data_IF_335905568636
#
_entry.id   IF_335905568636
#
_cell.length_a   1.000
_cell.length_b   1.000
_cell.length_c   1.000
_cell.angle_alpha   90.00
_cell.angle_beta   90.00
_cell.angle_gamma   90.00
#
_symmetry.space_group_name_H-M   'P 1'
#
loop_
_entity.id
_entity.type
_entity.pdbx_description
1 polymer ?
#
# COMPACT_ATOMS: atom_id res chain seq x y z
N UNK A 1 -15.31 64.14 42.11
CA UNK A 1 -14.29 63.29 41.27
C UNK A 1 -12.87 63.18 40.73
N UNK A 2 -11.87 62.50 41.31
CA UNK A 2 -10.74 63.34 41.65
C UNK A 2 -10.44 63.70 40.10
N UNK A 3 -8.78 64.30 40.11
CA UNK A 3 -8.42 64.25 38.38
C UNK A 3 -6.75 64.21 38.91
N UNK A 4 -5.83 63.58 38.16
CA UNK A 4 -4.65 63.23 37.84
C UNK A 4 -4.04 62.32 38.36
N UNK A 5 -2.49 61.83 37.76
CA UNK A 5 -1.84 61.68 36.53
C UNK A 5 -1.04 60.83 35.88
N UNK A 6 -0.86 60.67 34.83
CA UNK A 6 0.54 59.76 34.16
C UNK A 6 1.99 59.67 34.94
N UNK A 7 2.04 58.44 34.23
CA UNK A 7 3.27 58.28 34.13
C UNK A 7 4.01 56.96 32.66
N UNK A 8 5.23 57.68 32.19
CA UNK A 8 5.53 57.76 31.02
C UNK A 8 7.14 57.16 31.25
N UNK A 9 7.42 55.88 30.55
CA UNK A 9 8.83 55.15 31.39
C UNK A 9 8.78 54.82 29.82
N UNK A 10 10.15 55.02 29.00
CA UNK A 10 11.09 54.27 28.06
C UNK A 10 11.53 53.07 27.90
N UNK A 11 10.95 52.39 27.42
CA UNK A 11 12.47 50.81 27.03
C UNK A 11 12.15 51.10 25.45
N UNK A 12 13.20 51.67 25.37
CA UNK A 12 14.96 51.31 24.06
C UNK A 12 14.66 50.08 22.96
N UNK A 13 14.36 50.36 21.89
CA UNK A 13 15.09 49.54 20.50
C UNK A 13 15.88 48.02 20.79
N UNK A 14 15.01 47.05 20.26
CA UNK A 14 16.08 46.15 19.70
C UNK A 14 15.76 45.89 18.53
N UNK A 15 16.65 45.99 16.88
CA UNK A 15 16.80 45.59 15.78
C UNK A 15 15.24 44.90 14.97
N UNK A 16 15.10 45.04 14.32
CA UNK A 16 14.83 44.67 13.04
C UNK A 16 15.77 44.89 12.06
N UNK A 17 16.22 43.50 12.26
CA UNK A 17 16.92 42.67 10.61
C UNK A 17 15.96 42.78 9.67
N UNK A 18 16.17 43.42 9.01
CA UNK A 18 15.97 43.85 7.23
C UNK A 18 16.42 42.55 6.49
N UNK A 19 16.01 41.55 6.14
CA UNK A 19 16.33 40.78 5.48
C UNK A 19 16.08 41.12 3.80
N UNK A 20 17.44 42.06 3.36
CA UNK A 20 16.83 41.82 1.81
C UNK A 20 17.34 41.08 1.13
N UNK A 21 16.38 40.13 0.72
CA UNK A 21 16.17 39.16 -0.47
C UNK A 21 16.20 39.71 -1.80
N UNK A 22 17.20 40.02 -2.51
CA UNK A 22 17.30 39.99 -3.59
C UNK A 22 16.21 39.82 -4.79
N UNK A 23 15.45 40.51 -5.83
CA UNK A 23 14.50 39.91 -6.37
C UNK A 23 15.27 39.98 -7.49
N UNK A 24 15.61 38.55 -8.18
CA UNK A 24 16.18 38.22 -9.22
C UNK A 24 14.84 38.24 -10.07
N UNK A 25 14.62 39.32 -10.89
CA UNK A 25 13.66 39.16 -12.50
C UNK A 25 14.50 37.86 -12.70
N UNK A 26 13.41 37.07 -13.05
CA UNK A 26 13.87 35.87 -14.44
C UNK A 26 13.28 36.86 -15.27
N UNK A 27 14.08 36.88 -16.10
CA UNK A 27 13.92 37.46 -17.78
C UNK A 27 13.03 36.20 -18.61
N UNK A 28 11.83 36.55 -18.68
CA UNK A 28 10.92 35.60 -19.70
C UNK A 28 11.80 35.95 -20.56
N UNK A 29 12.66 34.73 -21.09
CA UNK A 29 13.02 34.39 -22.37
C UNK A 29 12.21 33.16 -22.56
N UNK A 30 11.63 33.93 -24.14
CA UNK A 30 10.43 33.04 -25.52
C UNK A 30 10.04 31.63 -24.63
N UNK A 31 8.54 31.58 -25.00
CA UNK A 31 8.02 31.78 -26.53
C UNK A 31 8.06 30.08 -26.72
N UNK A 32 8.10 29.00 -25.91
CA UNK A 32 7.73 27.83 -26.07
C UNK A 32 6.58 27.62 -24.29
N UNK A 33 5.58 27.47 -24.53
CA UNK A 33 4.84 26.99 -23.47
C UNK A 33 5.16 25.53 -23.87
N UNK A 34 5.75 24.57 -22.98
CA UNK A 34 5.92 23.41 -23.06
C UNK A 34 4.80 22.53 -22.12
N UNK A 35 3.67 22.50 -22.99
CA UNK A 35 3.07 21.38 -23.11
C UNK A 35 2.99 20.66 -22.45
N UNK A 36 3.08 20.29 -20.81
CA UNK A 36 3.24 18.90 -20.26
C UNK A 36 2.49 17.67 -20.87
N UNK A 37 2.74 16.66 -21.51
CA UNK A 37 2.30 15.77 -22.06
C UNK A 37 1.66 15.47 -21.07
N UNK A 38 0.92 14.57 -21.74
CA UNK A 38 -0.50 13.78 -20.70
C UNK A 38 0.47 12.86 -19.49
N UNK A 39 1.49 12.20 -20.23
CA UNK A 39 2.14 10.96 -18.88
C UNK A 39 3.03 12.12 -18.05
N UNK A 40 3.42 13.37 -18.82
CA UNK A 40 4.17 14.01 -17.60
C UNK A 40 3.19 14.56 -16.61
N UNK A 41 2.12 14.79 -17.11
CA UNK A 41 1.08 15.45 -16.09
C UNK A 41 0.71 14.31 -14.77
N UNK A 42 0.43 13.21 -15.65
CA UNK A 42 0.15 12.10 -14.29
C UNK A 42 1.65 11.57 -14.02
N UNK A 43 3.02 11.48 -14.77
CA UNK A 43 3.93 11.33 -13.04
C UNK A 43 4.13 12.60 -12.51
N UNK A 44 3.63 13.78 -12.91
CA UNK A 44 3.91 14.60 -11.95
C UNK A 44 2.37 14.67 -10.50
N UNK A 45 1.11 14.63 -11.10
CA UNK A 45 0.46 13.80 -10.41
C UNK A 45 0.71 12.62 -8.92
N UNK A 46 1.55 12.15 -9.28
CA UNK A 46 1.99 10.67 -9.76
C UNK A 46 2.78 11.40 -8.02
N UNK A 47 4.20 11.79 -8.20
CA UNK A 47 4.75 12.36 -7.82
C UNK A 47 4.43 13.44 -6.24
N UNK A 48 3.23 13.65 -6.57
CA UNK A 48 2.81 15.06 -5.54
C UNK A 48 1.93 13.94 -4.79
N UNK A 49 1.25 12.78 -5.39
CA UNK A 49 0.63 11.60 -4.54
C UNK A 49 1.33 10.90 -3.43
N UNK A 50 2.49 10.41 -3.70
CA UNK A 50 3.79 9.95 -3.31
C UNK A 50 4.72 10.92 -2.52
N UNK A 51 3.96 12.58 -2.47
CA UNK A 51 4.88 13.24 -2.01
C UNK A 51 4.12 14.06 -0.29
N UNK A 52 2.98 13.15 -0.27
CA UNK A 52 2.01 13.36 1.18
C UNK A 52 3.26 13.24 1.92
N UNK A 53 2.98 13.71 3.35
CA UNK A 53 3.92 12.76 4.51
C UNK A 53 3.47 11.26 4.85
N UNK A 54 4.15 10.40 3.88
CA UNK A 54 3.88 9.18 4.37
C UNK A 54 4.67 8.50 5.44
N UNK A 55 5.74 9.57 5.93
CA UNK A 55 6.31 9.18 7.28
C UNK A 55 5.54 8.26 8.49
N UNK A 56 5.20 8.57 8.23
CA UNK A 56 3.98 7.79 9.27
C UNK A 56 3.32 6.57 9.64
N UNK A 57 3.52 5.96 8.24
CA UNK A 57 2.66 4.96 8.05
C UNK A 57 3.51 3.68 7.24
N UNK A 58 4.28 4.10 5.87
CA UNK A 58 5.23 3.09 5.65
C UNK A 58 6.65 3.35 6.34
N UNK A 59 7.39 1.99 6.42
CA UNK A 59 8.39 2.28 6.78
C UNK A 59 9.54 2.27 5.76
N UNK A 60 10.58 2.86 6.08
CA UNK A 60 11.65 3.14 5.10
C UNK A 60 12.61 1.71 4.52
N UNK A 61 12.36 1.03 4.89
CA UNK A 61 12.62 -0.27 4.72
C UNK A 61 12.08 -1.16 4.27
N UNK A 62 10.61 -0.67 3.80
CA UNK A 62 9.85 -1.49 3.16
C UNK A 62 9.89 -0.25 1.27
N UNK A 63 9.86 -1.93 0.64
CA UNK A 63 9.96 -1.15 -0.88
C UNK A 63 8.24 -0.40 -1.15
N UNK A 64 8.00 0.27 -2.16
CA UNK A 64 7.27 1.08 -2.43
C UNK A 64 6.14 -0.50 -2.97
N UNK A 65 4.99 -0.41 -2.88
CA UNK A 65 3.83 -0.91 -3.34
C UNK A 65 3.81 -1.46 -4.58
N UNK A 66 3.99 -0.93 -5.40
CA UNK A 66 4.17 -1.23 -6.78
C UNK A 66 5.15 -2.01 -7.06
N UNK A 67 6.67 -2.01 -6.55
CA UNK A 67 7.82 -2.61 -6.35
C UNK A 67 7.51 -4.20 -5.63
N UNK A 68 6.81 -4.11 -4.68
CA UNK A 68 6.87 -5.49 -4.12
C UNK A 68 5.71 -6.01 -4.54
N UNK A 69 4.84 -5.73 -5.80
CA UNK A 69 3.72 -6.51 -6.22
C UNK A 69 4.77 -6.86 -7.62
N UNK A 70 5.55 -5.97 -8.21
CA UNK A 70 6.40 -6.22 -9.33
C UNK A 70 7.53 -7.37 -8.93
N UNK A 71 7.92 -7.28 -7.42
CA UNK A 71 8.67 -8.14 -7.04
C UNK A 71 8.01 -9.60 -6.96
N UNK A 72 7.11 -9.98 -6.52
CA UNK A 72 6.10 -10.91 -6.36
C UNK A 72 5.78 -11.42 -7.58
N UNK A 73 5.66 -10.46 -8.32
CA UNK A 73 4.98 -10.95 -9.97
C UNK A 73 6.36 -11.66 -11.24
N UNK A 74 7.60 -10.81 -10.40
CA UNK A 74 8.73 -11.59 -11.03
C UNK A 74 9.54 -13.01 -10.57
N UNK A 75 9.59 -13.16 -9.18
CA UNK A 75 9.05 -14.36 -8.83
C UNK A 75 7.80 -15.14 -8.54
N UNK A 76 7.22 -15.17 -9.35
CA UNK A 76 5.85 -16.13 -10.02
C UNK A 76 6.04 -16.16 -11.26
N UNK A 77 6.75 -15.47 -12.55
CA UNK A 77 7.24 -15.50 -13.61
C UNK A 77 8.30 -16.33 -13.47
N UNK A 78 8.99 -16.38 -12.40
CA UNK A 78 9.84 -17.34 -12.04
C UNK A 78 10.03 -18.51 -11.90
N UNK A 79 8.91 -18.65 -10.76
CA UNK A 79 8.65 -20.23 -10.26
C UNK A 79 7.86 -20.93 -11.57
N UNK A 80 7.60 -20.51 -12.41
CA UNK A 80 7.34 -21.21 -13.43
C UNK A 80 6.65 -22.98 -13.23
N UNK A 81 6.08 -23.08 -12.20
CA UNK A 81 5.96 -24.30 -12.16
C UNK A 81 4.56 -24.60 -12.30
N UNK A 82 3.92 -25.72 -12.50
CA UNK A 82 3.03 -26.13 -12.54
C UNK A 82 2.81 -27.23 -10.92
N UNK A 83 2.61 -26.53 -9.93
CA UNK A 83 2.47 -27.47 -8.92
C UNK A 83 1.36 -28.23 -9.01
N UNK A 84 1.49 -29.57 -8.50
CA UNK A 84 0.67 -30.90 -8.83
C UNK A 84 -0.98 -30.36 -7.96
N UNK A 85 -1.94 -29.89 -8.36
CA UNK A 85 -2.97 -30.12 -7.70
C UNK A 85 -4.20 -31.07 -8.17
N UNK A 86 -3.64 -32.54 -7.32
CA UNK A 86 -5.01 -33.74 -7.86
C UNK A 86 -5.56 -33.66 -9.22
N UNK A 87 -6.41 -32.62 -8.93
CA UNK A 87 -7.65 -32.53 -9.61
C UNK A 87 -7.46 -30.78 -10.67
N UNK A 88 -6.23 -30.57 -10.98
CA UNK A 88 -5.91 -29.85 -12.18
C UNK A 88 -5.34 -30.33 -12.99
N UNK A 89 -5.94 -29.86 -14.62
CA UNK A 89 -4.79 -30.55 -15.86
C UNK A 89 -3.55 -29.12 -15.41
N UNK A 90 -2.76 -29.62 -16.28
CA UNK A 90 -1.60 -28.84 -16.60
C UNK A 90 -1.75 -27.28 -17.21
N UNK A 91 -3.02 -27.48 -17.66
CA UNK A 91 -3.28 -26.31 -19.03
C UNK A 91 -3.73 -25.58 -17.71
N UNK A 92 -5.40 -25.91 -16.86
CA UNK A 92 -5.62 -25.06 -16.13
C UNK A 92 -4.45 -24.33 -15.11
N UNK A 93 -3.91 -25.16 -14.33
CA UNK A 93 -2.44 -24.62 -13.46
C UNK A 93 -1.93 -23.61 -14.14
N UNK A 94 -1.45 -23.97 -15.45
CA UNK A 94 -0.76 -22.83 -16.02
C UNK A 94 -1.96 -21.26 -16.24
N UNK A 95 -3.17 -21.30 -16.54
CA UNK A 95 -3.77 -20.71 -16.86
C UNK A 95 -4.21 -19.64 -15.53
N UNK A 96 -3.96 -20.28 -13.99
CA UNK A 96 -4.31 -19.97 -12.79
C UNK A 96 -2.58 -19.06 -12.58
N UNK A 97 -1.75 -19.70 -12.93
CA UNK A 97 -0.57 -18.67 -12.48
C UNK A 97 -0.09 -17.50 -13.45
N UNK A 98 -0.45 -17.77 -14.45
CA UNK A 98 -0.32 -16.72 -15.54
C UNK A 98 -1.47 -15.30 -14.90
N UNK A 99 -2.56 -15.85 -14.36
CA UNK A 99 -3.70 -15.05 -14.00
C UNK A 99 -2.80 -14.18 -12.83
N UNK A 100 -2.54 -15.29 -11.67
CA UNK A 100 -1.73 -14.63 -10.63
C UNK A 100 -0.41 -13.20 -11.33
N UNK A 101 0.35 -13.50 -11.91
CA UNK A 101 1.11 -12.91 -12.45
C UNK A 101 0.11 -11.33 -13.37
N UNK A 102 -0.38 -11.56 -14.24
CA UNK A 102 -1.36 -10.49 -14.68
C UNK A 102 -1.73 -9.54 -13.33
N UNK A 103 -2.29 -10.11 -12.51
CA UNK A 103 -3.39 -9.05 -11.72
C UNK A 103 -2.33 -8.07 -11.10
N UNK A 104 -0.80 -9.22 -10.41
CA UNK A 104 0.31 -8.09 -9.69
C UNK A 104 0.61 -7.32 -10.75
N UNK A 105 0.87 -7.54 -11.95
CA UNK A 105 1.66 -7.15 -12.83
C UNK A 105 0.48 -5.65 -13.54
N UNK A 106 -0.79 -5.59 -13.55
CA UNK A 106 -1.54 -4.81 -13.13
C UNK A 106 -1.61 -3.52 -11.83
N UNK A 107 -1.28 -4.41 -10.52
CA UNK A 107 -1.55 -3.72 -9.47
C UNK A 107 -0.36 -3.09 -9.19
N UNK A 108 0.87 -3.45 -9.37
CA UNK A 108 1.94 -2.77 -10.17
C UNK A 108 2.15 -2.02 -10.90
N UNK A 109 1.56 -1.77 -12.40
CA UNK A 109 1.78 -0.61 -13.47
C UNK A 109 0.82 0.19 -12.47
N UNK A 110 -0.48 -0.11 -11.91
CA UNK A 110 -1.73 1.10 -11.86
C UNK A 110 -0.87 2.20 -10.82
N UNK A 111 -0.44 3.40 -11.85
CA UNK A 111 -0.17 4.81 -11.21
C UNK A 111 -0.92 5.69 -10.70
N UNK A 112 -2.15 5.59 -11.08
CA UNK A 112 -3.68 6.62 -10.80
C UNK A 112 -4.82 6.05 -11.66
N UNK A 113 -5.92 6.59 -10.67
CA UNK A 113 -7.17 6.40 -11.13
C UNK A 113 -7.50 7.63 -10.94
N UNK A 114 -8.08 8.05 -11.83
CA UNK A 114 -8.42 9.86 -11.88
C UNK A 114 -9.76 9.77 -11.81
N UNK A 115 -10.69 10.29 -10.65
CA UNK A 115 -11.66 10.72 -11.03
C UNK A 115 -12.50 11.96 -10.85
N UNK A 116 -13.07 12.57 -11.49
CA UNK A 116 -13.07 14.02 -11.83
C UNK A 116 -15.11 13.59 -11.59
N UNK A 117 -15.65 14.64 -10.50
CA UNK A 117 -16.97 14.64 -9.97
C UNK A 117 -17.35 16.26 -11.19
N UNK A 118 -17.59 15.68 -12.48
CA UNK A 118 -18.28 16.82 -13.33
C UNK A 118 -19.40 17.51 -12.52
N UNK A 119 -19.28 18.60 -11.72
CA UNK A 119 -20.10 19.64 -11.54
C UNK A 119 -20.22 20.77 -10.69
N UNK A 120 -19.33 21.49 -11.80
CA UNK A 120 -18.49 22.76 -11.73
C UNK A 120 -18.91 23.57 -12.70
N UNK A 121 -19.17 23.53 -14.23
CA UNK A 121 -19.74 24.46 -15.06
C UNK A 121 -19.75 25.96 -14.19
N UNK A 122 -20.47 25.62 -12.67
CA UNK A 122 -20.75 27.21 -12.09
C UNK A 122 -19.67 27.52 -10.65
N UNK A 123 -19.00 26.58 -10.75
CA UNK A 123 -17.71 26.69 -9.51
C UNK A 123 -16.22 27.52 -9.80
N UNK A 124 -16.35 28.32 -11.36
CA UNK A 124 -15.20 29.24 -11.50
C UNK A 124 -15.75 30.64 -10.76
N UNK A 125 -16.76 31.09 -10.52
CA UNK A 125 -17.75 31.92 -9.95
C UNK A 125 -16.91 32.48 -8.53
N UNK A 126 -16.50 31.09 -8.21
CA UNK A 126 -15.99 31.20 -6.66
C UNK A 126 -14.75 30.14 -6.03
N UNK A 127 -13.30 30.92 -6.48
CA UNK A 127 -12.60 29.94 -5.72
C UNK A 127 -12.33 29.11 -5.09
N UNK A 128 -12.94 29.33 -4.21
CA UNK A 128 -13.18 28.30 -2.81
C UNK A 128 -13.58 27.19 -3.31
N UNK A 129 -14.99 27.37 -3.67
CA UNK A 129 -15.72 26.02 -4.25
C UNK A 129 -14.73 25.01 -5.23
N UNK A 130 -14.11 25.86 -6.36
CA UNK A 130 -13.08 25.44 -7.18
C UNK A 130 -11.98 24.50 -6.70
N UNK A 131 -10.94 25.16 -5.28
CA UNK A 131 -9.90 24.33 -4.22
C UNK A 131 -10.98 23.58 -3.71
N UNK A 132 -11.92 23.52 -3.54
CA UNK A 132 -12.77 22.01 -2.65
C UNK A 132 -12.98 21.12 -3.55
N UNK A 133 -13.60 21.35 -4.45
CA UNK A 133 -13.72 20.18 -5.49
C UNK A 133 -12.49 19.60 -6.18
N UNK A 134 -11.77 20.32 -6.42
CA UNK A 134 -9.94 19.90 -7.19
C UNK A 134 -9.29 18.97 -5.62
N UNK A 135 -9.75 19.56 -4.52
CA UNK A 135 -8.94 18.24 -3.55
C UNK A 135 -10.25 17.06 -3.18
N UNK A 136 -11.66 17.59 -3.00
CA UNK A 136 -12.30 16.43 -3.19
C UNK A 136 -11.74 15.09 -4.44
N UNK A 137 -11.61 15.31 -5.60
CA UNK A 137 -11.23 14.88 -6.49
C UNK A 137 -9.76 14.28 -6.56
N UNK A 138 -9.26 15.07 -6.41
CA UNK A 138 -7.56 14.69 -5.62
C UNK A 138 -7.96 13.47 -4.65
N UNK A 139 -8.49 13.60 -3.60
CA UNK A 139 -8.72 12.42 -2.47
C UNK A 139 -9.18 11.62 -3.03
N UNK A 140 -10.45 11.35 -3.68
CA UNK A 140 -11.56 10.47 -4.11
C UNK A 140 -10.52 9.68 -5.13
N UNK A 141 -9.81 10.19 -6.34
CA UNK A 141 -8.91 9.40 -7.05
C UNK A 141 -8.11 8.51 -6.50
N UNK A 142 -7.04 9.45 -5.13
CA UNK A 142 -6.11 8.71 -4.51
C UNK A 142 -6.77 7.23 -3.82
N UNK A 143 -7.74 7.14 -2.83
CA UNK A 143 -8.66 6.38 -2.97
C UNK A 143 -9.22 5.46 -3.53
N UNK A 144 -9.56 5.31 -4.38
CA UNK A 144 -9.57 4.89 -5.54
C UNK A 144 -8.30 4.13 -6.35
N UNK A 145 -7.56 4.85 -6.24
CA UNK A 145 -6.02 4.07 -6.77
C UNK A 145 -6.13 2.80 -5.77
N UNK A 146 -5.80 3.15 -4.68
CA UNK A 146 -5.22 2.20 -3.57
C UNK A 146 -6.57 1.05 -3.45
N UNK A 147 -7.54 1.59 -3.58
CA UNK A 147 -8.73 0.53 -3.65
C UNK A 147 -8.79 -0.53 -4.94
N UNK A 148 -8.84 0.29 -6.24
CA UNK A 148 -8.12 -0.48 -7.58
C UNK A 148 -6.69 -1.55 -6.61
N UNK A 149 -6.12 -0.99 -6.61
CA UNK A 149 -4.49 -1.69 -6.35
C UNK A 149 -5.53 -2.94 -5.19
N UNK A 150 -5.69 -3.14 -4.65
CA UNK A 150 -6.39 -3.87 -3.01
C UNK A 150 -7.22 -4.82 -4.23
N UNK A 151 -7.96 -4.80 -4.94
CA UNK A 151 -9.03 -5.24 -5.96
C UNK A 151 -7.86 -6.52 -6.85
N UNK A 152 -7.19 -5.76 -7.35
CA UNK A 152 -6.15 -6.53 -8.19
C UNK A 152 -4.81 -7.75 -7.38
N UNK A 153 -4.48 -6.74 -6.39
CA UNK A 153 -3.64 -7.93 -5.13
C UNK A 153 -4.56 -8.95 -4.73
N UNK A 154 -5.45 -8.79 -4.55
CA UNK A 154 -6.84 -9.65 -3.93
C UNK A 154 -7.07 -10.44 -5.15
N UNK A 155 -7.45 -10.11 -6.30
CA UNK A 155 -7.48 -10.98 -7.77
C UNK A 155 -6.16 -12.25 -7.99
N UNK A 156 -5.01 -11.43 -7.33
CA UNK A 156 -4.04 -12.56 -7.90
C UNK A 156 -3.72 -13.80 -6.46
N UNK A 157 -4.45 -12.80 -5.16
CA UNK A 157 -4.23 -14.15 -4.54
C UNK A 157 -5.78 -14.96 -4.57
N UNK A 158 -6.59 -14.60 -5.18
CA UNK A 158 -7.73 -15.11 -5.24
C UNK A 158 -7.53 -16.87 -6.00
N UNK A 159 -6.35 -16.37 -7.26
CA UNK A 159 -6.52 -17.16 -8.09
C UNK A 159 -4.93 -17.91 -7.88
N UNK A 160 -4.09 -17.82 -6.52
CA UNK A 160 -2.60 -18.44 -6.04
C UNK A 160 -4.21 -19.77 -5.21
N UNK A 161 -4.67 -18.84 -4.04
CA UNK A 161 -5.64 -19.88 -3.59
C UNK A 161 -6.33 -21.21 -4.39
N UNK A 162 -6.38 -21.17 -5.59
CA UNK A 162 -6.87 -22.19 -6.50
C UNK A 162 -5.91 -23.11 -6.46
N UNK A 163 -4.66 -22.84 -6.78
CA UNK A 163 -3.42 -23.75 -6.72
C UNK A 163 -2.95 -23.91 -5.68
N UNK A 164 -3.00 -23.73 -4.79
CA UNK A 164 -2.27 -23.93 -3.31
C UNK A 164 -3.55 -25.37 -3.04
N UNK A 165 -2.81 -26.50 -1.69
CA UNK A 165 -2.99 -27.57 -1.12
C UNK A 165 -3.32 -26.75 0.03
N UNK A 166 -4.84 -26.43 0.14
CA UNK A 166 -5.17 -26.00 1.46
C UNK A 166 -5.88 -26.86 2.87
N UNK A 167 -5.54 -26.89 3.99
CA UNK A 167 -5.77 -27.71 5.09
C UNK A 167 -7.56 -27.72 5.33
N UNK A 168 -8.05 -29.11 5.60
CA UNK A 168 -9.41 -28.91 5.79
C UNK A 168 -9.94 -28.66 7.46
N UNK A 169 -9.31 -28.29 7.93
CA UNK A 169 -9.27 -28.04 9.41
C UNK A 169 -9.80 -27.12 9.88
N UNK A 170 -10.28 -26.11 9.38
CA UNK A 170 -11.07 -25.07 9.26
C UNK A 170 -13.25 -25.53 9.28
N UNK A 171 -13.77 -25.32 10.50
CA UNK A 171 -14.85 -25.54 10.75
C UNK A 171 -15.98 -25.67 9.43
N UNK A 172 -16.43 -26.75 9.00
CA UNK A 172 -17.51 -26.24 8.04
C UNK A 172 -18.20 -24.79 7.78
N UNK A 173 -18.80 -24.56 9.15
CA UNK A 173 -19.49 -23.31 8.65
C UNK A 173 -18.69 -22.23 8.05
N UNK A 174 -16.91 -22.22 7.61
CA UNK A 174 -16.49 -21.27 7.52
C UNK A 174 -15.37 -21.63 6.72
N UNK A 175 -15.37 -22.62 5.74
CA UNK A 175 -14.86 -23.48 5.24
C UNK A 175 -14.88 -22.34 3.75
N UNK A 176 -14.19 -21.77 3.43
CA UNK A 176 -13.99 -21.52 1.55
C UNK A 176 -12.07 -20.82 2.14
N UNK A 177 -11.54 -21.06 0.35
CA UNK A 177 -10.13 -20.96 0.31
C UNK A 177 -9.37 -20.37 1.25
N UNK A 178 -9.77 -18.68 1.59
CA UNK A 178 -9.21 -17.60 2.60
C UNK A 178 -9.17 -18.29 3.91
N UNK A 179 -10.27 -18.71 3.98
CA UNK A 179 -9.91 -18.76 5.74
C UNK A 179 -9.11 -19.99 5.83
N UNK A 180 -9.10 -21.54 4.99
CA UNK A 180 -8.01 -22.68 5.01
C UNK A 180 -6.84 -21.95 4.63
N UNK A 181 -6.49 -21.27 3.91
CA UNK A 181 -5.17 -20.70 3.74
C UNK A 181 -4.82 -19.75 5.25
N UNK A 182 -5.40 -18.74 5.76
CA UNK A 182 -5.42 -18.39 7.03
C UNK A 182 -4.86 -19.96 7.94
N UNK A 183 -5.86 -20.67 7.59
CA UNK A 183 -5.41 -21.96 8.81
C UNK A 183 -3.43 -22.99 8.34
N UNK A 184 -3.41 -22.31 6.87
CA UNK A 184 -2.27 -23.31 6.50
C UNK A 184 -1.39 -22.13 7.02
N UNK A 185 -1.38 -20.57 6.74
CA UNK A 185 -0.07 -19.87 7.25
C UNK A 185 -0.20 -19.67 9.03
N UNK A 186 -1.08 -19.72 9.97
CA UNK A 186 -1.12 -20.62 11.25
C UNK A 186 -0.32 -21.82 11.20
N UNK A 187 -0.54 -22.77 10.38
CA UNK A 187 0.62 -23.87 11.26
C UNK A 187 1.77 -23.93 10.80
N UNK A 188 1.98 -23.46 9.32
CA UNK A 188 3.17 -23.00 8.84
C UNK A 188 4.25 -21.92 9.64
N UNK A 189 3.65 -21.25 10.41
CA UNK A 189 4.64 -19.97 11.19
C UNK A 189 4.04 -20.11 12.52
N UNK A 190 3.18 -21.53 12.75
CA UNK A 190 3.76 -21.66 14.54
C UNK A 190 5.12 -21.73 15.26
N UNK A 191 5.67 -21.70 14.71
CA UNK A 191 6.99 -22.32 15.77
C UNK A 191 8.36 -21.31 14.42
N UNK A 192 7.62 -20.79 13.35
CA UNK A 192 8.69 -19.91 12.66
C UNK A 192 8.48 -18.05 12.63
N UNK A 193 9.47 -17.40 12.49
CA UNK A 193 9.15 -15.99 12.70
C UNK A 193 7.99 -15.55 11.83
N UNK A 194 7.22 -14.54 11.38
CA UNK A 194 6.61 -13.57 10.69
C UNK A 194 7.76 -12.70 9.68
N UNK A 195 7.01 -12.73 8.62
CA UNK A 195 8.58 -11.79 7.99
C UNK A 195 8.31 -10.07 8.40
N UNK A 196 9.29 -9.52 8.55
CA UNK A 196 9.79 -8.35 8.94
C UNK A 196 8.30 -7.57 8.49
N UNK A 197 8.37 -7.30 9.57
CA UNK A 197 7.31 -5.22 9.65
C UNK A 197 5.63 -6.29 9.41
N UNK A 198 5.60 -7.24 9.52
CA UNK A 198 4.04 -7.83 9.37
C UNK A 198 3.04 -7.60 10.11
N UNK A 199 3.73 -7.69 11.35
CA UNK A 199 2.78 -7.36 12.94
C UNK A 199 2.77 -5.61 12.65
N UNK A 200 3.94 -5.02 12.37
CA UNK A 200 3.37 -3.50 11.92
C UNK A 200 2.95 -2.94 11.01
N UNK A 201 2.86 -3.74 10.26
CA UNK A 201 1.46 -3.12 8.93
C UNK A 201 0.18 -3.49 9.55
N UNK A 202 0.00 -5.00 10.33
CA UNK A 202 -1.40 -5.67 11.05
C UNK A 202 -1.67 -4.50 11.91
N UNK A 203 -0.82 -4.02 12.52
CA UNK A 203 -1.09 -2.79 14.02
C UNK A 203 -1.50 -1.76 13.54
N UNK A 204 -0.85 -0.99 12.63
CA UNK A 204 -1.40 0.27 11.98
C UNK A 204 -2.44 0.30 10.82
N UNK A 205 -3.07 -0.79 10.37
CA UNK A 205 -4.14 -0.97 9.92
C UNK A 205 -5.31 -1.24 10.79
N UNK A 206 -5.09 -1.77 11.88
CA UNK A 206 -6.12 -1.96 13.07
C UNK A 206 -6.60 -0.58 13.73
N UNK A 207 -5.38 0.08 14.01
CA UNK A 207 -5.41 1.35 14.49
C UNK A 207 -6.32 2.52 13.18
N UNK A 208 -6.28 2.31 11.89
CA UNK A 208 -6.76 3.19 10.69
C UNK A 208 -8.48 2.64 11.38
N UNK A 209 -8.38 1.39 11.58
CA UNK A 209 -9.99 0.62 11.00
C UNK A 209 -10.44 1.71 12.78
N UNK A 210 -9.79 1.29 13.92
CA UNK A 210 -10.29 1.73 15.06
C UNK A 210 -10.84 3.21 15.15
N UNK A 211 -10.10 4.06 14.79
CA UNK A 211 -10.43 5.68 14.10
C UNK A 211 -11.11 5.78 13.52
N UNK A 212 -11.50 5.00 12.50
CA UNK A 212 -12.47 5.61 11.48
C UNK A 212 -13.99 4.60 11.98
N UNK A 213 -14.64 5.60 11.87
CA UNK A 213 -16.11 5.50 12.66
C UNK A 213 -16.93 4.93 11.37
N UNK A 214 -16.06 4.67 10.21
CA UNK A 214 -17.36 3.93 9.23
C UNK A 214 -16.52 2.76 9.15
N UNK A 215 -15.14 2.05 9.21
CA UNK A 215 -14.96 1.28 8.90
C UNK A 215 -14.60 0.31 10.19
N UNK A 216 -14.98 0.43 11.58
CA UNK A 216 -15.02 0.05 12.49
C UNK A 216 -16.52 -0.31 12.83
N UNK A 217 -17.74 0.46 12.19
CA UNK A 217 -18.87 -0.44 12.27
C UNK A 217 -19.27 -1.42 11.07
N UNK A 218 -18.13 -1.94 10.07
CA UNK A 218 -18.20 -2.64 9.07
C UNK A 218 -18.35 -3.88 10.62
N UNK A 219 -19.10 -4.87 10.57
CA UNK A 219 -19.26 -6.16 10.60
C UNK A 219 -18.06 -7.41 10.59
N UNK A 220 -18.00 -6.83 9.00
CA UNK A 220 -17.23 -8.43 8.77
C UNK A 220 -15.69 -7.82 8.59
N UNK A 221 -15.57 -6.59 8.45
CA UNK A 221 -14.37 -6.09 9.18
C UNK A 221 -13.52 -6.40 10.10
N UNK A 222 -14.64 -5.83 11.52
CA UNK A 222 -14.41 -6.21 12.94
C UNK A 222 -14.28 -7.71 13.15
N UNK A 223 -15.01 -8.78 12.35
CA UNK A 223 -14.73 -9.96 12.76
C UNK A 223 -13.32 -10.45 11.75
N UNK A 224 -12.86 -9.67 10.58
CA UNK A 224 -11.33 -10.05 10.47
C UNK A 224 -10.58 -10.35 11.50
N UNK A 225 -10.75 -8.97 11.92
CA UNK A 225 -9.26 -9.03 13.20
C UNK A 225 -9.22 -9.56 14.02
N UNK A 226 -10.57 -10.35 14.91
CA UNK A 226 -10.81 -11.12 15.83
C UNK A 226 -9.61 -12.72 15.42
N UNK A 227 -9.23 -13.11 16.32
CA UNK A 227 -8.54 -14.38 16.67
C UNK A 227 -8.98 -15.71 17.21
N UNK A 228 -8.83 -16.72 15.63
CA UNK A 228 -9.34 -17.85 16.15
C UNK A 228 -8.42 -19.06 16.44
N UNK A 229 -8.87 -20.12 16.29
CA UNK A 229 -8.03 -21.30 16.55
C UNK A 229 -7.56 -21.62 15.50
N UNK A 230 -7.88 -21.13 14.38
CA UNK A 230 -7.58 -21.43 13.13
C UNK A 230 -6.85 -20.43 12.19
N UNK A 231 -7.18 -19.44 12.90
CA UNK A 231 -6.36 -18.38 12.20
C UNK A 231 -6.01 -17.24 13.47
N UNK A 232 -4.69 -17.28 13.37
CA UNK A 232 -4.12 -16.59 14.68
C UNK A 232 -3.28 -15.27 13.31
N UNK A 233 -2.26 -14.82 14.04
CA UNK A 233 -1.61 -13.77 13.49
C UNK A 233 -1.09 -14.16 12.43
N UNK A 234 -0.94 -15.25 11.58
CA UNK A 234 0.25 -15.05 9.84
C UNK A 234 -1.08 -15.10 9.34
N UNK A 235 -2.61 -15.31 9.65
CA UNK A 235 -3.71 -15.60 8.59
C UNK A 235 -4.64 -13.98 8.81
N UNK A 236 -4.43 -13.65 9.66
CA UNK A 236 -5.25 -11.84 9.76
C UNK A 236 -5.15 -10.73 9.26
N UNK A 237 -3.76 -10.24 8.15
CA UNK A 237 -3.86 -9.88 7.20
C UNK A 237 -4.42 -10.18 5.65
N UNK A 238 -4.64 -11.49 5.34
CA UNK A 238 -5.19 -11.96 4.27
C UNK A 238 -6.70 -12.12 4.52
N UNK A 239 -7.37 -12.13 6.13
CA UNK A 239 -8.71 -11.82 5.88
C UNK A 239 -9.27 -10.82 6.44
N UNK A 240 -8.47 -9.42 6.45
CA UNK A 240 -8.98 -7.65 6.88
C UNK A 240 -8.91 -7.80 5.32
N UNK A 241 -8.11 -7.88 4.65
CA UNK A 241 -7.78 -7.81 2.70
C UNK A 241 -9.04 -7.89 2.21
N UNK A 242 -9.27 -9.52 2.71
CA UNK A 242 -10.63 -10.10 2.40
C UNK A 242 -12.05 -9.55 2.08
N UNK A 243 -11.81 -8.58 3.62
CA UNK A 243 -13.11 -8.21 4.16
C UNK A 243 -13.71 -6.37 3.56
N UNK A 244 -12.01 -6.16 3.71
CA UNK A 244 -12.03 -4.23 3.51
C UNK A 244 -12.04 -4.45 1.94
N UNK A 245 -11.58 -5.52 0.83
CA UNK A 245 -12.24 -5.20 -0.89
C UNK A 245 -13.65 -5.05 -0.92
N UNK A 246 -14.73 -5.44 -0.01
CA UNK A 246 -16.41 -5.62 -0.30
C UNK A 246 -16.41 -3.72 0.21
N UNK A 247 -15.88 -3.72 0.93
CA UNK A 247 -16.24 -2.14 1.58
C UNK A 247 -17.24 -0.89 0.81
N UNK A 248 -16.59 -1.21 -0.54
CA UNK A 248 -17.04 -0.23 -1.25
C UNK A 248 -18.09 -0.97 -2.07
N UNK A 249 -18.43 -1.47 -2.26
CA UNK A 249 -19.76 -2.77 -2.84
C UNK A 249 -20.78 -2.42 -1.94
N UNK A 250 -20.61 -2.44 -0.64
CA UNK A 250 -21.69 -2.08 0.19
C UNK A 250 -22.06 -0.84 0.64
N UNK A 251 -21.74 -0.16 -0.09
CA UNK A 251 -22.36 1.29 0.19
C UNK A 251 -21.77 1.98 1.42
N UNK A 252 -21.48 1.22 2.48
CA UNK A 252 -20.86 1.50 4.09
C UNK A 252 -19.68 2.54 3.53
N UNK A 253 -19.06 2.87 2.71
CA UNK A 253 -17.71 3.09 2.06
C UNK A 253 -18.26 4.77 1.58
N UNK A 254 -18.74 6.01 2.10
CA UNK A 254 -19.11 7.22 1.79
C UNK A 254 -17.95 8.05 0.36
N UNK A 255 -17.26 7.60 0.62
CA UNK A 255 -15.81 7.90 -0.01
C UNK A 255 -15.47 8.71 1.23
N UNK A 256 -13.83 9.15 1.05
CA UNK A 256 -13.68 10.12 1.62
C UNK A 256 -13.80 11.53 1.92
N UNK A 257 -14.76 12.33 2.47
CA UNK A 257 -15.32 13.50 2.22
C UNK A 257 -14.31 14.50 2.82
N UNK A 258 -13.86 15.66 2.22
CA UNK A 258 -13.25 16.59 2.69
C UNK A 258 -13.80 17.17 3.85
N UNK A 259 -13.16 17.49 4.98
CA UNK A 259 -13.54 17.98 6.22
C UNK A 259 -13.39 19.21 6.16
N UNK A 260 -14.93 20.08 6.48
CA UNK A 260 -15.29 21.63 6.80
C UNK A 260 -14.28 22.80 6.16
N UNK A 261 -14.89 23.42 5.86
CA UNK A 261 -15.15 24.49 4.89
C UNK A 261 -13.94 25.89 5.81
N UNK A 262 -14.27 25.68 6.66
CA UNK A 262 -13.37 26.50 7.71
C UNK A 262 -11.79 26.79 7.49
N UNK A 263 -11.23 27.76 6.68
CA UNK A 263 -10.35 28.09 6.85
C UNK A 263 -8.64 27.62 8.06
N UNK A 264 -7.73 27.00 7.29
CA UNK A 264 -6.59 27.24 7.90
C UNK A 264 -6.24 26.24 8.95
N UNK A 265 -7.05 25.34 8.68
CA UNK A 265 -6.79 23.83 9.72
C UNK A 265 -5.67 22.76 9.06
N UNK A 266 -4.13 23.00 9.34
CA UNK A 266 -3.42 21.98 8.71
C UNK A 266 -3.91 20.29 8.90
N UNK A 267 -5.16 20.38 9.51
CA UNK A 267 -5.73 18.88 9.86
C UNK A 267 -6.16 18.60 8.05
N UNK A 268 -6.66 19.17 7.48
CA UNK A 268 -7.25 18.99 6.11
C UNK A 268 -6.30 18.33 5.29
N UNK A 269 -4.82 18.67 5.02
CA UNK A 269 -3.80 17.97 4.07
C UNK A 269 -3.79 16.73 5.20
N UNK A 270 -4.02 16.55 6.72
CA UNK A 270 -4.01 15.68 7.44
C UNK A 270 -4.91 14.68 6.64
N UNK A 271 -6.23 15.14 6.63
CA UNK A 271 -7.08 14.37 6.26
C UNK A 271 -6.72 13.88 4.70
N UNK A 272 -6.39 14.59 3.70
CA UNK A 272 -6.09 13.40 2.36
C UNK A 272 -5.38 12.36 3.09
N UNK A 273 -4.35 12.50 3.69
CA UNK A 273 -3.39 11.44 4.29
C UNK A 273 -3.94 10.36 4.48
N UNK A 274 -4.96 10.31 5.07
CA UNK A 274 -5.34 9.37 6.29
C UNK A 274 -6.80 8.77 5.41
N UNK A 275 -7.48 8.79 4.68
CA UNK A 275 -8.23 8.18 3.76
C UNK A 275 -8.18 7.02 2.78
N UNK A 276 -6.61 7.32 2.48
CA UNK A 276 -5.71 5.78 1.60
C UNK A 276 -5.37 5.18 2.30
N UNK A 277 -4.88 5.70 3.03
CA UNK A 277 -3.80 4.50 4.23
C UNK A 277 -4.40 3.31 4.80
N UNK A 278 -5.89 2.92 4.98
CA UNK A 278 -6.26 1.54 4.89
C UNK A 278 -6.33 0.32 3.80
N UNK A 279 -6.80 1.31 2.61
CA UNK A 279 -6.67 0.45 1.27
C UNK A 279 -5.37 0.04 0.94
N UNK A 280 -4.59 1.20 1.14
CA UNK A 280 -3.11 0.61 1.16
C UNK A 280 -2.26 -0.25 2.14
N UNK A 281 -2.60 -0.40 3.24
CA UNK A 281 -2.24 -1.20 4.23
C UNK A 281 -2.96 -2.54 4.26
N UNK A 282 -4.23 -1.93 3.73
CA UNK A 282 -4.92 -3.67 3.25
C UNK A 282 -3.96 -4.34 1.75
N UNK A 283 -3.35 -3.69 0.79
CA UNK A 283 -2.71 -4.14 -0.41
C UNK A 283 -1.35 -4.46 -0.13
N UNK A 284 -0.86 -4.14 0.96
CA UNK A 284 0.55 -4.11 1.37
C UNK A 284 0.36 -5.49 2.47
N UNK A 285 -0.63 -5.87 3.41
CA UNK A 285 -0.94 -6.86 4.07
C UNK A 285 -1.51 -8.21 3.06
N UNK A 286 -2.07 -7.95 1.95
CA UNK A 286 -2.55 -9.34 1.12
C UNK A 286 -1.20 -9.16 0.23
N UNK A 287 -0.15 -8.61 -0.07
CA UNK A 287 1.26 -8.55 -0.29
C UNK A 287 1.91 -9.89 0.36
N UNK A 288 1.98 -9.36 1.51
CA UNK A 288 2.79 -9.90 2.34
C UNK A 288 2.23 -11.25 2.53
N UNK A 289 0.92 -11.22 2.14
CA UNK A 289 0.08 -12.69 2.48
C UNK A 289 0.67 -13.77 1.73
N UNK A 290 0.55 -13.20 0.25
CA UNK A 290 0.93 -13.58 -1.00
C UNK A 290 2.02 -14.36 -0.85
N UNK A 291 2.90 -13.37 -0.42
CA UNK A 291 4.73 -13.80 -0.20
C UNK A 291 4.80 -15.23 0.91
N UNK A 292 3.63 -14.94 2.00
CA UNK A 292 3.99 -15.84 3.15
C UNK A 292 2.94 -17.29 2.49
N UNK A 293 2.03 -17.55 1.97
CA UNK A 293 1.56 -18.64 1.28
C UNK A 293 2.78 -18.78 -0.06
N UNK A 294 3.80 -17.83 -1.02
CA UNK A 294 4.39 -18.83 -1.49
C UNK A 294 5.78 -19.01 -0.73
N UNK A 295 6.39 -18.54 0.18
CA UNK A 295 7.30 -19.15 1.07
C UNK A 295 6.78 -20.48 1.47
N UNK A 296 5.44 -20.99 2.18
CA UNK A 296 5.03 -21.72 3.08
C UNK A 296 4.89 -22.78 2.04
N UNK A 297 4.34 -22.71 0.44
CA UNK A 297 4.46 -23.72 -0.71
C UNK A 297 6.17 -24.06 -1.20
N UNK A 298 6.85 -23.16 -0.97
CA UNK A 298 7.72 -23.67 -1.54
C UNK A 298 8.87 -25.19 -1.96
N UNK A 299 8.26 -25.89 -0.25
CA UNK A 299 8.53 -27.38 -0.29
C UNK A 299 7.70 -28.04 -1.63
N UNK A 300 7.23 -27.78 -2.42
CA UNK A 300 6.54 -28.14 -3.69
C UNK A 300 6.56 -27.93 -4.75
N UNK A 301 7.72 -26.91 -4.86
CA UNK A 301 8.65 -26.38 -6.34
C UNK A 301 9.42 -27.60 -5.95
N UNK A 302 9.84 -28.49 -7.25
CA UNK A 302 10.48 -29.13 -7.47
C UNK A 302 12.02 -28.15 -7.24
N UNK A 303 12.66 -29.87 -7.00
CA UNK A 303 14.40 -29.13 -6.38
C UNK A 303 15.63 -28.44 -7.64
N UNK A 304 15.04 -29.26 -8.80
CA UNK A 304 16.01 -28.53 -9.97
C UNK A 304 15.50 -27.20 -10.63
N UNK A 305 15.38 -26.02 -9.87
CA UNK A 305 15.31 -24.89 -10.41
C UNK A 305 16.37 -24.65 -11.02
N UNK A 306 16.45 -24.34 -12.01
CA UNK A 306 17.71 -23.68 -13.12
C UNK A 306 18.74 -22.22 -12.20
N UNK A 307 19.83 -22.85 -12.57
CA UNK A 307 21.12 -21.60 -11.69
C UNK A 307 20.76 -20.73 -11.43
N UNK A 308 20.15 -19.76 -12.66
CA UNK A 308 20.14 -18.44 -13.04
C UNK A 308 19.15 -17.25 -12.54
N UNK A 309 18.37 -18.15 -11.30
CA UNK A 309 17.23 -17.75 -10.42
C UNK A 309 17.72 -16.96 -9.48
N UNK A 310 18.55 -17.35 -8.53
CA UNK A 310 19.24 -17.27 -7.24
C UNK A 310 19.97 -16.24 -7.56
N UNK A 311 21.03 -16.04 -8.30
CA UNK A 311 21.93 -15.15 -8.61
C UNK A 311 21.79 -13.89 -8.71
N UNK A 312 22.44 -12.94 -8.26
CA UNK A 312 22.33 -11.10 -8.57
C UNK A 312 21.32 -10.94 -7.61
N UNK A 313 20.73 -11.37 -6.19
CA UNK A 313 20.07 -10.81 -5.95
C UNK A 313 19.95 -10.38 -4.37
N UNK A 314 19.85 -9.86 -3.56
CA UNK A 314 19.44 -9.07 -2.07
C UNK A 314 18.58 -10.25 -1.49
N UNK A 315 18.90 -10.70 -0.37
CA UNK A 315 18.30 -11.49 0.30
C UNK A 315 18.60 -11.35 1.86
N UNK A 316 17.44 -10.94 2.66
CA UNK A 316 17.40 -10.88 4.50
C UNK A 316 17.60 -12.09 4.67
N UNK A 317 18.46 -12.75 5.38
CA UNK A 317 19.01 -14.04 5.78
C UNK A 317 19.40 -13.47 7.73
N UNK A 318 18.61 -14.20 8.49
CA UNK A 318 19.16 -13.79 9.89
C UNK A 318 19.52 -12.46 10.51
N UNK A 319 18.95 -11.45 9.69
CA UNK A 319 18.69 -10.20 9.64
C UNK A 319 19.69 -9.67 9.10
N UNK A 320 20.50 -10.15 8.33
CA UNK A 320 21.33 -9.50 7.60
C UNK A 320 20.94 -9.69 5.92
N UNK A 321 21.36 -8.50 5.13
CA UNK A 321 22.33 -8.51 3.78
C UNK A 321 22.67 -9.30 2.83
N UNK A 322 22.42 -10.01 2.35
CA UNK A 322 23.40 -11.06 1.64
C UNK A 322 23.17 -11.07 0.07
N UNK A 323 24.40 -10.21 -0.72
CA UNK A 323 24.03 -10.70 -1.90
C UNK A 323 24.30 -11.85 -2.85
N UNK A 324 23.24 -12.47 -3.45
CA UNK A 324 23.47 -13.70 -3.77
C UNK A 324 24.28 -13.97 -5.02
N UNK A 325 25.51 -14.65 -4.60
CA UNK A 325 26.06 -15.09 -6.16
C UNK A 325 26.81 -16.71 -6.30
N UNK A 326 25.31 -17.64 -5.02
CA UNK A 326 25.32 -18.70 -5.60
C UNK A 326 24.28 -19.45 -4.82
N UNK A 327 23.47 -20.59 -5.71
CA UNK A 327 22.08 -21.01 -5.39
C UNK A 327 21.79 -21.05 -4.21
N UNK A 328 22.71 -20.89 -3.30
CA UNK A 328 22.63 -21.04 -1.32
C UNK A 328 21.60 -19.54 -0.76
N UNK A 329 21.05 -19.51 -1.30
CA UNK A 329 19.65 -18.91 -0.16
C UNK A 329 18.42 -19.84 -0.86
N UNK A 330 18.02 -20.72 0.32
CA UNK A 330 16.62 -21.06 -0.01
C UNK A 330 15.80 -19.86 -0.37
N UNK A 331 15.08 -20.61 -1.90
CA UNK A 331 14.06 -19.60 -2.21
C UNK A 331 13.18 -19.30 -1.38
N UNK A 332 12.60 -19.98 -0.17
CA UNK A 332 11.84 -19.30 1.08
C UNK A 332 12.33 -18.06 1.17
N UNK A 333 13.70 -17.75 1.09
CA UNK A 333 14.39 -16.37 2.01
C UNK A 333 14.30 -15.46 0.90
N UNK A 334 14.20 -15.25 -0.31
CA UNK A 334 14.04 -14.35 -1.17
C UNK A 334 12.62 -13.78 -1.50
N UNK A 335 11.85 -15.04 -1.49
CA UNK A 335 10.29 -14.66 -1.10
C UNK A 335 10.03 -14.00 0.14
N UNK A 336 10.92 -14.44 1.27
CA UNK A 336 10.60 -13.68 2.31
C UNK A 336 11.31 -12.23 2.20
N UNK A 337 12.14 -11.78 1.74
CA UNK A 337 12.53 -10.83 1.67
C UNK A 337 11.99 -9.68 0.51
N UNK A 338 11.20 -10.37 -0.10
CA UNK A 338 10.70 -9.65 -1.35
C UNK A 338 9.97 -8.20 -1.27
N UNK A 339 9.62 -8.04 0.18
CA UNK A 339 9.30 -6.66 0.30
C UNK A 339 9.86 -5.72 1.10
N UNK A 340 10.95 -6.26 1.51
CA UNK A 340 11.78 -5.47 1.94
C UNK A 340 13.02 -4.62 0.76
N UNK A 341 13.46 -3.10 0.72
CA UNK A 341 14.53 -2.21 -0.03
C UNK A 341 15.70 -3.07 -0.09
N UNK A 342 16.52 -3.42 -0.90
CA UNK A 342 17.56 -3.80 -0.74
C UNK A 342 18.61 -2.53 -0.37
N UNK A 343 19.55 -2.62 -0.25
CA UNK A 343 20.50 -1.77 0.54
C UNK A 343 21.35 -0.72 -1.32
N UNK A 344 21.20 -1.68 -2.40
CA UNK A 344 21.79 -0.49 -3.24
C UNK A 344 20.69 0.57 -4.03
N UNK A 345 19.08 0.33 -3.06
CA UNK A 345 17.80 1.09 -3.24
C UNK A 345 17.98 2.34 -2.58
N UNK A 346 19.21 2.34 -1.50
CA UNK A 346 19.25 3.59 -1.27
C UNK A 346 20.11 4.46 -0.83
N UNK A 347 21.20 3.72 -2.01
CA UNK A 347 21.71 4.75 -2.44
C UNK A 347 21.76 5.75 -3.85
N UNK A 348 20.95 5.76 -4.18
CA UNK A 348 20.39 6.32 -5.26
C UNK A 348 19.73 7.75 -5.23
N UNK A 349 20.73 8.38 -4.13
CA UNK A 349 20.72 9.68 -3.64
C UNK A 349 19.27 10.97 -3.76
N UNK A 350 18.29 10.15 -3.74
CA UNK A 350 17.12 10.49 -3.46
C UNK A 350 16.02 10.76 -1.80
N UNK A 351 17.04 10.98 -1.12
CA UNK A 351 16.37 11.30 0.27
C UNK A 351 16.57 12.96 0.15
#
# INVERSE_FOLDING_TARGET
MSKRPFLQDDIKHTGVKQLRGTVQAISVVDGSRDFMSMSELLSEGYRFYKATPLSTVDCVALRGLDDHARGLKAIIEFLGLPAHKPHMTDKEIRHEWTQVEQWLGMAAGLRFVDIEFLDGRDSWLCSVAGDYNDAHNSLVSAYATEQNRLLYVWSAAERLLKLLILPDNVPDKFRNNYNRASSLLTQSYELADLPEHYMCVYEHLCQHVQNDAALQSEKSLSRSLLKTSWRREPGLLLSIGNSMRNIPAHGVDTGPAVTDWDRDDPRSEVALSTAYHAPMLATRGLLLSIQMLLATSCQYFPDDLDDDIVDGRWVRAAGKWEWVTNLEPALRDIILSAHLRNPDEFDDGSM
#
